data_IF_374045809045
#
_entry.id   IF_374045809045
#
_cell.length_a   1.000
_cell.length_b   1.000
_cell.length_c   1.000
_cell.angle_alpha   90.00
_cell.angle_beta   90.00
_cell.angle_gamma   90.00
#
_symmetry.space_group_name_H-M   'P 1'
#
loop_
_entity.id
_entity.type
_entity.pdbx_description
1 polymer ?
#
# COMPACT_ATOMS: atom_id res chain seq x y z
N UNK A 1 -5.42 19.56 -17.26
CA UNK A 1 -3.89 19.14 -16.97
C UNK A 1 -3.78 18.69 -15.53
N UNK A 2 -2.80 17.74 -15.63
CA UNK A 2 -2.62 17.10 -13.93
C UNK A 2 -1.24 18.14 -13.68
N UNK A 3 -1.19 18.82 -12.59
CA UNK A 3 -0.14 19.46 -11.93
C UNK A 3 0.85 18.80 -11.83
N UNK A 4 1.93 19.40 -11.76
CA UNK A 4 3.62 18.39 -11.32
C UNK A 4 3.64 17.89 -10.34
N UNK A 5 3.02 18.51 -9.50
CA UNK A 5 3.22 18.26 -7.78
C UNK A 5 2.58 17.08 -7.72
N UNK A 6 1.60 16.96 -8.31
CA UNK A 6 0.51 15.75 -8.18
C UNK A 6 1.36 14.51 -9.13
N UNK A 7 1.68 14.25 -9.85
CA UNK A 7 2.19 13.46 -10.80
C UNK A 7 3.72 13.08 -9.68
N UNK A 8 4.37 13.70 -9.43
CA UNK A 8 5.84 13.50 -8.60
C UNK A 8 5.30 13.13 -7.32
N UNK A 9 4.18 13.40 -7.01
CA UNK A 9 3.60 12.71 -5.75
C UNK A 9 2.94 11.53 -6.13
N UNK A 10 2.22 11.33 -7.26
CA UNK A 10 1.81 9.54 -7.89
C UNK A 10 3.19 8.76 -7.82
N UNK A 11 3.91 9.28 -8.25
CA UNK A 11 5.47 8.22 -8.44
C UNK A 11 5.80 7.69 -7.21
N UNK A 12 6.21 8.38 -6.04
CA UNK A 12 6.56 8.42 -5.34
C UNK A 12 5.95 7.60 -4.39
N UNK A 13 4.43 7.82 -4.19
CA UNK A 13 3.36 7.01 -3.70
C UNK A 13 3.58 5.35 -4.40
N UNK A 14 3.46 5.46 -5.67
CA UNK A 14 3.81 3.79 -6.09
C UNK A 14 4.80 3.49 -6.17
N UNK A 15 6.00 4.13 -5.69
CA UNK A 15 7.38 3.24 -5.07
C UNK A 15 6.64 3.00 -3.76
N UNK A 16 6.81 3.60 -3.09
CA UNK A 16 6.56 3.58 -1.68
C UNK A 16 5.21 2.15 -1.14
N UNK A 17 4.05 2.17 -1.97
CA UNK A 17 3.29 1.29 -2.07
C UNK A 17 3.81 -0.14 -2.73
N UNK A 18 4.49 -0.18 -3.80
CA UNK A 18 5.27 -1.37 -4.09
C UNK A 18 6.28 -2.18 -3.16
N UNK A 19 7.09 -1.46 -2.66
CA UNK A 19 7.82 -1.47 -1.09
C UNK A 19 6.66 -2.16 -0.12
N UNK A 20 5.72 -1.43 0.59
CA UNK A 20 5.22 -2.05 1.50
C UNK A 20 4.42 -3.71 1.08
N UNK A 21 4.11 -3.51 0.03
CA UNK A 21 3.27 -5.04 -0.50
C UNK A 21 4.48 -5.91 -0.94
N UNK A 22 5.61 -6.03 -0.64
CA UNK A 22 6.81 -6.51 -0.42
C UNK A 22 7.11 -6.87 0.76
N UNK A 23 7.07 -6.12 1.99
CA UNK A 23 6.89 -6.27 2.89
C UNK A 23 5.94 -7.35 3.86
N UNK A 24 4.48 -6.63 3.06
CA UNK A 24 3.21 -7.68 3.08
C UNK A 24 3.66 -8.93 3.01
N UNK A 25 4.31 -9.59 1.95
CA UNK A 25 4.65 -10.80 1.28
C UNK A 25 5.33 -11.46 2.51
N UNK A 26 6.57 -10.91 2.94
CA UNK A 26 7.84 -11.46 3.80
C UNK A 26 7.07 -11.45 5.18
N UNK A 27 6.02 -10.67 5.65
CA UNK A 27 5.11 -11.06 6.89
C UNK A 27 4.19 -11.98 6.63
N UNK A 28 3.38 -12.27 5.69
CA UNK A 28 2.39 -13.58 5.14
C UNK A 28 3.29 -14.77 5.54
N UNK A 29 4.34 -14.66 5.13
CA UNK A 29 5.59 -16.09 4.95
C UNK A 29 5.92 -16.21 6.12
N UNK A 30 6.41 -15.11 7.06
CA UNK A 30 7.13 -15.24 8.68
C UNK A 30 5.31 -16.02 9.58
N UNK A 31 4.35 -15.70 8.95
CA UNK A 31 2.84 -15.63 9.81
C UNK A 31 2.44 -17.46 8.96
N UNK A 32 3.16 -17.84 8.47
CA UNK A 32 2.64 -18.86 7.18
C UNK A 32 1.11 -18.78 7.11
N UNK A 33 0.85 -17.62 6.47
CA UNK A 33 -0.09 -17.22 5.81
C UNK A 33 -0.14 -18.03 4.06
N UNK A 34 -0.54 -18.29 3.57
CA UNK A 34 -0.96 -18.50 2.46
C UNK A 34 -0.15 -17.11 1.34
N UNK A 35 0.05 -17.23 0.13
CA UNK A 35 0.04 -15.84 -0.83
C UNK A 35 -0.85 -15.88 -1.10
N UNK A 36 -2.00 -16.73 -1.41
CA UNK A 36 -3.43 -16.58 -1.91
C UNK A 36 -4.56 -16.14 -1.16
N UNK A 37 -3.79 -16.18 0.45
CA UNK A 37 -5.35 -15.86 1.22
C UNK A 37 -5.64 -14.39 0.98
N UNK A 38 -7.43 -14.49 1.00
CA UNK A 38 -7.79 -13.14 0.93
C UNK A 38 -8.77 -13.01 2.03
N UNK A 39 -8.33 -14.29 3.31
CA UNK A 39 -9.44 -14.10 4.59
C UNK A 39 -8.81 -13.03 5.44
N UNK A 40 -7.78 -13.00 5.29
CA UNK A 40 -6.67 -12.57 6.73
C UNK A 40 -6.81 -10.86 6.19
N UNK A 41 -6.66 -10.60 7.59
CA UNK A 41 -6.75 -8.85 7.80
C UNK A 41 -5.94 -8.45 6.81
N UNK A 42 -4.59 -8.83 6.85
CA UNK A 42 -3.45 -8.37 5.91
C UNK A 42 -3.64 -8.63 3.99
N UNK A 43 -4.12 -9.79 4.09
CA UNK A 43 -4.88 -9.74 2.90
C UNK A 43 -5.36 -9.18 2.21
N UNK A 44 -6.46 -8.66 3.01
CA UNK A 44 -7.60 -7.35 2.68
C UNK A 44 -6.49 -6.11 2.44
N UNK A 45 -5.93 -5.77 3.12
CA UNK A 45 -4.89 -4.81 3.17
C UNK A 45 -3.76 -4.95 1.73
N UNK A 46 -3.50 -5.90 1.93
CA UNK A 46 -2.75 -6.28 0.25
C UNK A 46 -3.57 -6.22 -1.02
N UNK A 47 -4.56 -6.78 -1.19
CA UNK A 47 -5.67 -6.93 -1.96
C UNK A 47 -6.13 -4.78 -2.70
N UNK A 48 -6.31 -4.10 -1.22
CA UNK A 48 -6.32 -2.76 -1.36
C UNK A 48 -5.31 -2.23 -1.88
N UNK A 49 -3.91 -2.02 -1.22
CA UNK A 49 -3.10 -1.49 -1.90
C UNK A 49 -2.52 -2.25 -3.20
N UNK A 50 -2.87 -3.27 -3.64
CA UNK A 50 -2.59 -4.07 -5.72
C UNK A 50 -3.48 -3.11 -6.13
N UNK A 51 -4.47 -2.88 -5.70
CA UNK A 51 -6.05 -2.02 -6.83
C UNK A 51 -5.07 -0.60 -6.69
N UNK A 52 -4.96 -0.02 -5.39
CA UNK A 52 -4.08 1.23 -5.59
C UNK A 52 -2.75 1.18 -6.67
N UNK A 53 -1.75 0.74 -6.87
CA UNK A 53 -0.70 0.33 -7.29
C UNK A 53 -1.13 0.19 -8.42
N UNK A 54 -1.73 -0.42 -9.23
CA UNK A 54 -2.22 -0.37 -10.51
C UNK A 54 -3.00 0.69 -11.30
N UNK A 55 -3.48 1.71 -10.39
CA UNK A 55 -4.48 2.84 -10.75
C UNK A 55 -3.64 3.66 -10.90
N UNK A 56 -2.56 3.73 -9.99
CA UNK A 56 -2.37 5.43 -9.23
C UNK A 56 -1.60 5.81 -10.08
N UNK A 57 -0.76 4.94 -11.08
CA UNK A 57 -0.27 5.99 -12.65
C UNK A 57 -0.65 6.05 -13.94
N UNK A 58 -2.21 5.99 -13.53
CA UNK A 58 -2.80 5.63 -14.78
C UNK A 58 -3.93 7.36 -14.43
N UNK A 59 -5.36 7.25 -14.96
CA UNK A 59 -6.01 8.58 -15.44
C UNK A 59 -6.91 8.69 -13.93
N UNK A 60 -6.41 8.24 -12.55
CA UNK A 60 -7.17 8.13 -11.29
C UNK A 60 -5.92 9.19 -10.74
N UNK A 61 -6.88 9.71 -9.74
CA UNK A 61 -6.23 10.30 -8.26
C UNK A 61 -4.85 11.88 -9.15
N UNK A 62 -5.84 12.77 -9.63
CA UNK A 62 -5.29 13.67 -10.30
C UNK A 62 -5.33 15.18 -9.80
N UNK A 63 -6.16 15.09 -8.35
CA UNK A 63 -5.52 16.52 -7.94
C UNK A 63 -5.18 16.26 -6.25
N UNK A 64 -4.39 17.34 -5.78
CA UNK A 64 -4.04 17.32 -4.23
C UNK A 64 -4.51 16.53 -3.34
N UNK A 65 -5.95 17.19 -3.40
CA UNK A 65 -6.84 16.05 -2.82
C UNK A 65 -7.08 14.79 -2.20
N UNK A 66 -6.70 14.20 -3.76
CA UNK A 66 -6.59 12.47 -4.04
C UNK A 66 -5.27 12.03 -3.36
N UNK A 67 -4.15 13.17 -3.48
CA UNK A 67 -3.21 12.48 -3.08
C UNK A 67 -3.23 12.41 -1.90
N UNK A 68 -3.93 13.32 -0.98
CA UNK A 68 -4.05 13.31 0.31
C UNK A 68 -4.22 12.56 0.77
N UNK A 69 -5.57 11.88 0.24
CA UNK A 69 -6.15 10.92 0.67
C UNK A 69 -5.54 9.55 0.38
N UNK A 70 -4.73 9.35 -0.80
CA UNK A 70 -4.24 7.95 -0.52
C UNK A 70 -2.49 8.52 0.04
N UNK A 71 -2.18 9.49 0.45
CA UNK A 71 -1.11 9.28 1.88
C UNK A 71 -1.57 8.89 2.85
N UNK A 72 -2.81 9.73 3.28
CA UNK A 72 -3.58 9.05 4.44
C UNK A 72 -3.51 7.01 4.48
N UNK A 73 -4.20 6.55 3.14
CA UNK A 73 -4.24 5.26 3.32
C UNK A 73 -3.23 4.57 3.01
N UNK A 74 -1.92 5.18 2.37
CA UNK A 74 -0.49 4.49 2.80
C UNK A 74 -0.19 4.28 3.86
N UNK A 75 -0.03 5.17 5.00
CA UNK A 75 0.49 5.78 6.29
C UNK A 75 -0.69 4.33 6.89
N UNK A 76 -1.42 4.77 7.04
CA UNK A 76 -2.48 3.64 7.82
C UNK A 76 -2.45 2.32 7.37
N UNK A 77 -1.82 1.98 6.24
CA UNK A 77 -1.41 0.11 5.53
C UNK A 77 0.00 -0.07 6.74
N UNK A 78 0.93 1.13 6.06
CA UNK A 78 1.93 1.10 6.64
C UNK A 78 2.29 1.28 8.17
N UNK A 79 1.25 1.51 8.99
CA UNK A 79 1.40 1.92 10.94
C UNK A 79 0.82 0.46 11.06
N UNK A 80 -0.06 -0.49 9.94
CA UNK A 80 -0.96 -1.60 10.67
C UNK A 80 0.22 -3.34 9.87
N UNK A 81 1.15 -2.54 9.13
CA UNK A 81 2.02 -3.50 8.74
C UNK A 81 3.20 -4.17 10.06
N UNK A 82 3.57 -2.47 10.32
CA UNK A 82 4.90 -2.01 11.61
C UNK A 82 4.13 -2.94 12.69
N UNK A 83 2.53 -2.85 13.06
CA UNK A 83 2.48 -3.23 13.90
C UNK A 83 2.57 -4.83 14.20
N UNK A 84 2.07 -5.27 12.88
CA UNK A 84 2.06 -7.15 12.63
C UNK A 84 3.85 -7.49 12.72
N UNK A 85 4.86 -6.54 12.15
CA UNK A 85 5.87 -6.96 12.56
C UNK A 85 6.75 -7.01 13.82
N UNK A 86 5.83 -5.85 14.25
CA UNK A 86 6.42 -5.73 15.71
C UNK A 86 5.70 -7.16 16.46
N UNK A 87 4.50 -7.22 16.60
CA UNK A 87 4.23 -8.74 17.06
C UNK A 87 4.62 -9.86 16.92
N UNK A 88 5.16 -10.14 15.55
CA UNK A 88 5.41 -11.72 15.10
C UNK A 88 7.07 -11.51 15.23
N UNK A 89 8.02 -10.44 15.42
CA UNK A 89 9.62 -10.36 15.65
C UNK A 89 9.86 -11.28 17.58
N UNK A 90 9.41 -11.87 17.89
CA UNK A 90 9.27 -13.02 18.97
C UNK A 90 9.44 -14.25 18.80
#
# INVERSE_FOLDING_TARGET
MIPYEVIEAKEILHEGIAELLADVNRIKERMGIDRYDTVQPISLVQQNLRVTLHNILGDSYNTMEDIQRLRQTFENARTYIRELETNHAG
#
